data_IF_117081267775
#
_entry.id   IF_117081267775
#
_cell.length_a   1.000
_cell.length_b   1.000
_cell.length_c   1.000
_cell.angle_alpha   90.00
_cell.angle_beta   90.00
_cell.angle_gamma   90.00
#
_symmetry.space_group_name_H-M   'P 1'
#
loop_
_entity.id
_entity.type
_entity.pdbx_description
1 polymer ?
#
# COMPACT_ATOMS: atom_id res chain seq x y z
N UNK A 1 -3.60 -6.85 -9.70
CA UNK A 1 -5.10 -6.99 -8.71
C UNK A 1 -5.67 -5.99 -8.57
N UNK A 2 -4.76 -4.91 -7.72
CA UNK A 2 -5.59 -3.42 -7.40
C UNK A 2 -5.78 -2.63 -9.07
N UNK A 3 -4.60 -2.44 -9.76
CA UNK A 3 -4.28 -2.10 -10.79
C UNK A 3 -5.06 -3.24 -12.11
N UNK A 4 -5.51 -3.82 -12.07
CA UNK A 4 -6.19 -4.79 -13.31
C UNK A 4 -4.74 -5.27 -14.20
N UNK A 5 -3.59 -4.82 -13.83
CA UNK A 5 -2.27 -5.31 -14.67
C UNK A 5 -1.84 -6.85 -13.74
N UNK A 6 -2.02 -7.11 -13.14
CA UNK A 6 -1.26 -8.34 -12.71
C UNK A 6 -1.39 -9.33 -14.18
N UNK A 7 0.02 -10.10 -13.65
CA UNK A 7 0.28 -11.26 -14.60
C UNK A 7 0.23 -12.47 -13.36
N UNK A 8 0.19 -14.13 -13.86
CA UNK A 8 0.22 -15.00 -12.73
C UNK A 8 1.76 -14.92 -12.34
N UNK A 9 2.58 -14.25 -12.32
CA UNK A 9 3.81 -14.07 -11.33
C UNK A 9 3.94 -12.83 -10.78
N UNK A 10 2.61 -11.99 -10.40
CA UNK A 10 2.84 -11.07 -10.01
C UNK A 10 2.76 -11.40 -8.69
N UNK A 11 3.21 -10.38 -8.16
CA UNK A 11 3.50 -10.41 -6.44
C UNK A 11 2.42 -9.81 -6.10
N UNK A 12 1.80 -10.24 -4.67
CA UNK A 12 0.76 -9.52 -3.64
C UNK A 12 1.23 -8.00 -2.71
N UNK A 13 1.38 -7.06 -3.01
CA UNK A 13 1.52 -6.33 -1.95
C UNK A 13 0.48 -6.02 -1.05
N UNK A 14 0.59 -6.55 0.34
CA UNK A 14 -0.67 -6.40 1.29
C UNK A 14 0.14 -4.98 2.26
N UNK A 15 -0.74 -3.65 2.79
CA UNK A 15 -0.34 -3.26 3.71
C UNK A 15 -1.68 -3.86 4.99
N UNK A 16 -1.05 -4.91 6.16
CA UNK A 16 -2.03 -4.69 7.55
C UNK A 16 -1.40 -4.18 8.14
N UNK A 17 -2.81 -3.06 8.65
CA UNK A 17 -2.39 -2.42 10.20
C UNK A 17 -3.26 -3.05 11.01
N UNK A 18 -2.45 -3.38 11.85
CA UNK A 18 -3.03 -3.74 12.90
C UNK A 18 -2.49 -3.68 14.64
N UNK A 19 -3.24 -3.56 15.87
CA UNK A 19 -2.83 -3.32 17.33
C UNK A 19 -1.75 -4.02 17.90
N UNK A 20 -1.11 -3.60 18.71
CA UNK A 20 -0.29 -4.76 19.46
C UNK A 20 0.84 -5.59 18.65
N UNK A 21 1.09 -4.97 17.14
CA UNK A 21 2.70 -5.44 16.22
C UNK A 21 3.47 -5.44 17.60
N UNK A 22 4.45 -6.63 17.49
CA UNK A 22 5.65 -6.61 17.91
C UNK A 22 6.33 -4.70 16.96
N UNK A 23 7.43 -4.53 17.92
CA UNK A 23 8.65 -3.82 17.43
C UNK A 23 9.47 -4.04 16.41
N UNK A 24 10.02 -5.73 16.59
CA UNK A 24 10.91 -5.76 15.75
C UNK A 24 10.16 -6.38 14.42
N UNK A 25 10.98 -5.99 13.15
CA UNK A 25 10.40 -5.75 11.82
C UNK A 25 10.57 -7.52 11.73
N UNK A 26 11.38 -8.55 12.33
CA UNK A 26 11.80 -9.70 12.05
C UNK A 26 10.59 -10.86 12.39
N UNK A 27 10.34 -10.36 14.01
CA UNK A 27 9.37 -10.74 14.75
C UNK A 27 8.00 -10.43 13.79
N UNK A 28 7.96 -9.34 13.50
CA UNK A 28 6.48 -9.37 12.41
C UNK A 28 6.38 -10.03 11.18
N UNK A 29 7.82 -10.49 10.48
CA UNK A 29 7.83 -11.11 10.16
C UNK A 29 7.61 -12.84 10.44
N UNK A 30 8.19 -13.08 11.28
CA UNK A 30 7.83 -13.97 11.39
C UNK A 30 5.97 -14.34 12.03
N UNK A 31 5.62 -13.31 12.34
CA UNK A 31 4.03 -13.33 12.33
C UNK A 31 3.44 -13.57 11.33
N UNK A 32 3.90 -13.04 10.21
CA UNK A 32 3.19 -12.96 8.93
C UNK A 32 3.54 -14.65 7.83
N UNK A 33 4.51 -15.37 8.77
CA UNK A 33 4.68 -16.24 7.79
C UNK A 33 4.02 -17.65 8.49
N UNK A 34 3.45 -17.27 9.54
CA UNK A 34 2.39 -18.12 10.26
C UNK A 34 1.31 -17.94 9.52
N UNK A 35 0.78 -16.95 8.90
CA UNK A 35 -0.06 -16.39 8.05
C UNK A 35 -0.16 -17.22 7.11
N UNK A 36 0.76 -16.91 6.03
CA UNK A 36 1.12 -17.69 4.65
C UNK A 36 1.31 -18.71 4.82
N UNK A 37 1.96 -19.71 5.99
CA UNK A 37 1.79 -20.81 6.04
C UNK A 37 0.00 -21.67 6.08
N UNK A 38 -0.66 -20.50 6.66
CA UNK A 38 -2.06 -21.33 6.97
C UNK A 38 -3.04 -21.04 5.67
N UNK A 39 -2.44 -20.25 4.71
CA UNK A 39 -2.55 -20.10 3.37
C UNK A 39 -1.86 -21.14 2.59
N UNK A 40 -1.49 -21.22 2.59
CA UNK A 40 -0.43 -22.63 2.01
C UNK A 40 -1.35 -23.52 1.14
N UNK A 41 -2.49 -24.16 1.35
CA UNK A 41 -3.33 -24.90 0.69
C UNK A 41 -3.95 -24.44 -0.30
N UNK A 42 -4.53 -23.49 -0.12
CA UNK A 42 -4.96 -22.15 -1.33
C UNK A 42 -3.97 -21.22 -2.54
N UNK A 43 -2.71 -21.57 -1.72
CA UNK A 43 -1.37 -20.85 -2.86
C UNK A 43 -0.89 -22.47 -3.71
N UNK A 44 -1.07 -23.12 -2.98
CA UNK A 44 -0.74 -24.86 -4.23
C UNK A 44 -2.49 -24.79 -5.21
N UNK A 45 -3.57 -24.60 -4.59
CA UNK A 45 -4.65 -24.42 -5.55
C UNK A 45 -4.29 -23.32 -6.83
N UNK A 46 -4.18 -22.52 -6.42
CA UNK A 46 -3.27 -21.14 -7.17
C UNK A 46 -2.17 -22.11 -8.20
N UNK A 47 -1.45 -22.01 -7.77
CA UNK A 47 -0.14 -22.61 -8.27
C UNK A 47 -0.62 -24.23 -9.72
N UNK A 48 -1.42 -24.82 -9.72
CA UNK A 48 -2.40 -25.50 -9.81
C UNK A 48 -2.86 -25.46 -11.34
N UNK A 49 -3.20 -23.89 -11.14
CA UNK A 49 -3.84 -23.31 -11.82
C UNK A 49 -3.19 -22.39 -12.58
N UNK A 50 -1.71 -22.18 -12.57
CA UNK A 50 -0.50 -21.84 -13.54
C UNK A 50 0.04 -19.94 -12.90
N UNK A 51 -0.88 -20.00 -11.58
CA UNK A 51 -0.40 -18.96 -10.54
C UNK A 51 0.68 -18.87 -9.82
N UNK A 52 2.05 -18.06 -9.47
CA UNK A 52 2.59 -17.98 -9.02
C UNK A 52 2.44 -16.88 -7.88
N UNK A 53 1.78 -17.03 -6.76
CA UNK A 53 1.66 -15.87 -5.66
C UNK A 53 2.53 -16.05 -4.67
N UNK A 54 3.22 -14.78 -4.47
CA UNK A 54 4.07 -14.09 -3.18
C UNK A 54 3.79 -12.65 -3.03
N UNK A 55 3.65 -13.00 -1.19
CA UNK A 55 3.22 -12.20 -0.66
C UNK A 55 4.30 -11.10 -0.14
N UNK A 56 3.92 -10.09 -0.46
CA UNK A 56 4.70 -8.53 0.08
C UNK A 56 4.41 -7.95 0.91
N UNK A 57 4.17 -8.16 2.47
CA UNK A 57 3.44 -7.57 3.46
C UNK A 57 4.02 -6.51 3.96
N UNK A 58 3.74 -5.29 4.12
CA UNK A 58 4.08 -3.92 5.11
C UNK A 58 2.38 -4.00 6.23
N UNK A 59 3.73 -4.67 7.70
CA UNK A 59 3.09 -4.86 8.51
C UNK A 59 2.92 -3.67 9.49
N UNK A 60 2.16 -2.85 9.71
CA UNK A 60 2.22 -1.60 10.30
C UNK A 60 1.26 -1.41 12.15
N UNK A 61 1.57 -0.48 12.55
CA UNK A 61 0.07 -0.64 13.98
C UNK A 61 -0.69 0.70 13.34
N UNK A 62 -1.41 1.49 13.86
CA UNK A 62 -2.75 2.43 13.53
C UNK A 62 -1.58 3.73 13.50
N UNK A 63 -0.76 3.72 14.86
CA UNK A 63 -0.21 5.31 14.97
C UNK A 63 1.18 5.42 13.94
N UNK A 64 1.19 4.16 13.58
CA UNK A 64 2.33 4.30 12.14
C UNK A 64 2.05 4.56 10.57
N UNK A 65 0.47 3.85 10.71
CA UNK A 65 -0.14 3.74 9.78
C UNK A 65 -1.42 5.42 9.66
N UNK A 66 -1.30 6.22 10.63
CA UNK A 66 -1.71 7.57 10.69
C UNK A 66 -0.61 8.49 10.07
N UNK A 67 0.40 8.34 10.04
CA UNK A 67 1.67 8.85 9.30
C UNK A 67 1.76 8.50 7.80
N UNK A 68 1.28 9.58 7.01
CA UNK A 68 1.69 9.67 5.52
C UNK A 68 2.86 9.23 4.70
N UNK A 69 3.04 8.37 3.94
CA UNK A 69 4.30 7.90 3.66
C UNK A 69 4.16 7.98 2.00
N UNK A 70 4.90 8.01 1.07
CA UNK A 70 5.33 8.24 -0.01
C UNK A 70 4.28 6.86 -0.91
N UNK A 71 4.34 5.78 -0.03
CA UNK A 71 3.62 4.46 -0.60
C UNK A 71 2.59 5.00 -0.68
N UNK A 72 1.66 5.97 0.28
CA UNK A 72 0.14 5.98 -0.23
C UNK A 72 -0.31 7.15 -1.01
N UNK A 73 0.47 7.77 -1.81
CA UNK A 73 0.50 8.08 -2.75
C UNK A 73 -0.31 7.40 -4.02
N UNK A 74 0.36 6.50 -4.25
CA UNK A 74 -0.14 4.99 -5.28
C UNK A 74 -1.54 4.57 -4.53
N UNK A 75 -1.08 4.36 -3.56
CA UNK A 75 -2.38 3.86 -2.96
C UNK A 75 -4.06 5.00 -2.92
N UNK A 76 -3.85 6.18 -3.25
CA UNK A 76 -4.70 6.76 -3.30
C UNK A 76 -6.15 6.26 -4.26
N UNK A 77 -4.97 6.48 -5.16
CA UNK A 77 -5.65 5.68 -7.19
C UNK A 77 -5.74 4.18 -7.05
N UNK A 78 -5.13 3.69 -6.49
CA UNK A 78 -4.70 2.21 -7.28
C UNK A 78 -5.17 1.54 -5.80
N UNK A 79 -5.39 1.46 -4.73
CA UNK A 79 -5.49 0.56 -3.40
C UNK A 79 -6.82 0.21 -3.71
N UNK A 80 -6.95 -1.32 -3.31
CA UNK A 80 -8.32 -1.95 -2.70
C UNK A 80 -8.25 -2.25 -1.35
N UNK A 81 -9.72 -1.78 -0.90
CA UNK A 81 -9.22 -1.89 0.92
C UNK A 81 -9.81 -3.26 0.73
N UNK A 82 -9.40 -4.56 1.48
CA UNK A 82 -10.30 -5.61 1.63
C UNK A 82 -10.84 -5.71 2.86
N UNK A 83 -10.54 -4.63 3.77
CA UNK A 83 -11.20 -5.01 5.28
C UNK A 83 -10.79 -3.41 5.76
N UNK A 84 -11.47 -2.80 6.18
CA UNK A 84 -10.80 -1.21 7.21
C UNK A 84 -12.30 -1.75 8.56
N UNK A 85 -11.53 -1.93 9.77
CA UNK A 85 -12.37 -1.77 10.59
C UNK A 85 -12.63 -0.15 10.92
N UNK A 86 -13.88 0.15 11.25
CA UNK A 86 -13.98 1.41 11.46
C UNK A 86 -14.16 2.68 10.52
N UNK A 87 -13.36 2.25 9.42
CA UNK A 87 -12.88 3.63 8.16
C UNK A 87 -11.52 4.02 8.63
N UNK A 88 -10.60 3.43 9.61
CA UNK A 88 -9.19 3.96 9.48
C UNK A 88 -8.76 4.59 8.66
N UNK A 89 -8.01 3.06 8.03
CA UNK A 89 -7.15 3.81 6.85
C UNK A 89 -7.68 4.47 5.36
N UNK A 90 -9.62 3.63 5.58
CA UNK A 90 -9.82 4.58 4.02
C UNK A 90 -10.06 6.17 4.88
N UNK A 91 -10.35 6.81 6.12
CA UNK A 91 -10.03 7.72 7.04
C UNK A 91 -8.29 8.46 6.49
N UNK A 92 -7.76 7.50 6.65
CA UNK A 92 -5.86 8.35 6.10
C UNK A 92 -5.83 8.24 4.62
N UNK A 93 -6.35 7.34 4.18
CA UNK A 93 -6.10 7.98 2.50
C UNK A 93 -7.41 9.04 2.42
N UNK A 94 -8.31 9.00 2.77
CA UNK A 94 -9.22 10.25 2.15
C UNK A 94 -8.33 11.55 2.55
N UNK A 95 -8.05 12.04 3.79
CA UNK A 95 -6.98 13.28 3.85
C UNK A 95 -5.88 13.25 3.35
N UNK A 96 -5.68 12.43 2.77
CA UNK A 96 -4.34 12.81 1.81
C UNK A 96 -4.97 12.97 0.37
N UNK A 97 -5.68 12.28 0.11
CA UNK A 97 -6.51 12.67 -0.92
C UNK A 97 -6.91 14.23 -1.14
N UNK A 98 -7.72 14.76 -0.22
CA UNK A 98 -8.09 16.29 0.24
C UNK A 98 -6.98 17.19 -0.20
N UNK A 99 -5.53 16.67 1.00
CA UNK A 99 -4.54 17.20 0.50
C UNK A 99 -3.76 17.72 -0.77
N UNK A 100 -3.43 16.41 -1.57
CA UNK A 100 -3.01 16.54 -3.12
C UNK A 100 -4.27 17.28 -3.92
N UNK A 101 -5.53 17.01 -3.62
CA UNK A 101 -5.97 18.34 -4.68
C UNK A 101 -5.80 19.84 -4.31
N UNK A 102 -6.02 20.18 -2.75
CA UNK A 102 -5.87 21.40 -2.44
C UNK A 102 -4.32 22.05 -2.81
N UNK A 103 -3.35 21.23 -3.27
CA UNK A 103 -2.00 21.27 -3.03
C UNK A 103 -1.72 21.16 -4.70
N UNK A 104 -2.97 21.13 -5.34
CA UNK A 104 -3.39 20.72 -6.98
C UNK A 104 -2.26 19.89 -7.52
N UNK A 105 -2.14 18.80 -6.97
CA UNK A 105 -0.75 17.69 -7.04
C UNK A 105 -1.46 16.82 -7.73
N UNK A 106 -0.55 16.16 -9.11
CA UNK A 106 -1.04 15.66 -10.49
C UNK A 106 -0.09 14.20 -10.27
N UNK A 107 -0.81 13.14 -10.39
CA UNK A 107 -0.09 11.84 -11.25
C UNK A 107 0.56 12.51 -12.69
N UNK A 108 1.88 12.60 -13.11
CA UNK A 108 1.90 12.60 -14.19
C UNK A 108 2.74 10.88 -14.50
N UNK A 109 2.10 11.09 -16.08
CA UNK A 109 2.91 9.75 -16.78
C UNK A 109 4.09 10.15 -17.74
N UNK A 110 5.30 9.67 -17.58
CA UNK A 110 6.50 10.02 -18.48
C UNK A 110 6.99 7.86 -19.15
N UNK A 111 6.37 8.03 -20.09
CA UNK A 111 6.37 6.46 -21.01
C UNK A 111 6.02 5.55 -20.46
N UNK A 112 6.91 4.58 -19.81
CA UNK A 112 6.15 3.45 -18.81
C UNK A 112 6.26 3.81 -17.46
N UNK A 113 6.84 5.36 -16.66
CA UNK A 113 6.74 5.48 -15.53
C UNK A 113 5.92 6.09 -15.18
N UNK A 114 5.79 6.71 -14.01
CA UNK A 114 4.71 7.59 -13.13
C UNK A 114 5.70 8.28 -12.67
N UNK A 115 5.06 9.33 -12.16
CA UNK A 115 5.75 10.00 -11.09
C UNK A 115 4.62 11.08 -10.30
N UNK A 116 4.48 11.34 -8.98
CA UNK A 116 3.92 12.58 -8.38
C UNK A 116 4.29 13.95 -8.39
N UNK A 117 3.78 14.35 -9.35
CA UNK A 117 4.36 16.14 -8.85
C UNK A 117 3.24 16.94 -8.07
N UNK A 118 3.48 17.01 -6.91
CA UNK A 118 2.55 17.29 -5.83
C UNK A 118 2.09 19.23 -5.91
N UNK A 119 3.34 19.62 -6.93
CA UNK A 119 2.24 21.01 -7.05
C UNK A 119 3.04 21.49 -8.34
N UNK A 120 2.36 22.78 -8.69
CA UNK A 120 3.04 23.07 -10.57
C UNK A 120 4.03 24.23 -10.28
N UNK A 121 4.46 25.02 -8.95
CA UNK A 121 4.44 26.34 -9.02
C UNK A 121 5.76 26.27 -7.91
N UNK A 122 6.70 24.78 -7.83
CA UNK A 122 7.77 24.32 -6.71
C UNK A 122 8.87 25.63 -6.90
N UNK A 123 9.23 26.46 -5.40
CA UNK A 123 9.97 27.20 -5.33
C UNK A 123 11.24 26.28 -4.81
N UNK A 124 12.40 26.51 -5.32
CA UNK A 124 13.50 26.62 -4.50
C UNK A 124 13.42 26.84 -3.08
N UNK A 125 13.76 26.07 -2.21
CA UNK A 125 13.32 25.54 -0.63
C UNK A 125 12.31 25.36 -0.02
N UNK A 126 11.39 25.31 -0.89
CA UNK A 126 9.63 25.10 -0.26
C UNK A 126 9.62 23.90 0.45
N UNK A 127 8.78 23.63 1.73
CA UNK A 127 8.32 22.49 2.08
C UNK A 127 7.34 22.32 1.91
N UNK A 128 7.26 21.15 1.59
CA UNK A 128 5.58 20.71 1.13
C UNK A 128 5.31 19.41 2.02
N UNK A 129 4.36 20.04 3.10
CA UNK A 129 3.75 18.65 3.87
C UNK A 129 2.54 18.22 3.58
N UNK A 130 2.36 17.19 3.62
CA UNK A 130 1.28 15.71 3.11
C UNK A 130 0.74 15.66 4.53
#
# INVERSE_FOLDING_TARGET
VARGEARRDSDIDLLVVAEDLPRGRFERQDLFMEVEESLRPLIEEAEKLGYTIEFSPLLKTPEEAARTTPLYLDMVEDAVILYDRGGFFQGVLERLRKRLEELGAERVKCGKLWYWRLKRDYKFGEVIEL
#
